data_IF_300634988824
#
_entry.id   IF_300634988824
#
_cell.length_a   1.000
_cell.length_b   1.000
_cell.length_c   1.000
_cell.angle_alpha   90.00
_cell.angle_beta   90.00
_cell.angle_gamma   90.00
#
_symmetry.space_group_name_H-M   'P 1'
#
loop_
_entity.id
_entity.type
_entity.pdbx_description
1 polymer ?
#
# COMPACT_ATOMS: atom_id res chain seq x y z
N UNK A 1 2.57 -13.00 -15.94
CA UNK A 1 2.70 -11.72 -15.49
C UNK A 1 4.37 -11.67 -14.72
N UNK A 2 5.02 -10.66 -14.63
CA UNK A 2 6.45 -10.54 -13.70
C UNK A 2 5.67 -9.54 -12.58
N UNK A 3 6.22 -9.99 -11.03
CA UNK A 3 6.07 -8.99 -10.20
C UNK A 3 6.10 -7.44 -10.26
N UNK A 4 7.20 -7.00 -10.94
CA UNK A 4 7.60 -6.36 -11.75
C UNK A 4 6.57 -5.01 -12.70
N UNK A 5 5.96 -5.88 -13.64
CA UNK A 5 4.64 -5.05 -14.09
C UNK A 5 3.36 -4.75 -13.68
N UNK A 6 3.41 -5.78 -12.20
CA UNK A 6 2.05 -5.48 -11.21
C UNK A 6 2.31 -3.66 -10.69
N UNK A 7 1.82 -2.95 -11.29
CA UNK A 7 1.10 -1.19 -11.30
C UNK A 7 1.20 -0.99 -9.77
N UNK A 8 0.02 -1.66 -9.14
CA UNK A 8 -0.09 -1.34 -8.13
C UNK A 8 0.89 -1.94 -6.80
N UNK A 9 2.29 -2.97 -7.28
CA UNK A 9 3.16 -3.17 -6.15
C UNK A 9 3.79 -1.82 -6.60
N UNK A 10 4.45 -1.27 -7.97
CA UNK A 10 5.28 -0.80 -8.27
C UNK A 10 5.02 0.83 -7.64
N UNK A 11 3.71 1.13 -7.32
CA UNK A 11 3.43 2.27 -6.61
C UNK A 11 3.37 2.23 -4.94
N UNK A 12 2.97 1.11 -4.85
CA UNK A 12 3.40 0.78 -3.17
C UNK A 12 4.79 0.87 -2.88
N UNK A 13 5.39 0.40 -3.46
CA UNK A 13 7.28 0.50 -3.38
C UNK A 13 7.53 2.21 -3.37
N UNK A 14 6.80 2.75 -4.33
CA UNK A 14 7.32 4.18 -4.41
C UNK A 14 6.78 4.84 -3.05
N UNK A 15 5.51 5.05 -2.78
CA UNK A 15 5.18 5.80 -1.67
C UNK A 15 5.62 5.20 -0.64
N UNK A 16 6.46 4.16 -0.72
CA UNK A 16 7.07 3.47 0.65
C UNK A 16 8.44 4.45 1.29
N UNK A 17 9.29 4.16 -0.08
CA UNK A 17 10.33 4.84 0.24
C UNK A 17 9.94 6.76 0.49
N UNK A 18 8.89 7.24 -0.23
CA UNK A 18 8.47 8.28 -0.19
C UNK A 18 8.84 8.98 0.99
N UNK A 19 7.87 8.12 2.21
CA UNK A 19 7.49 8.32 3.28
C UNK A 19 8.75 7.85 3.96
N UNK A 20 9.28 6.70 3.88
CA UNK A 20 10.39 6.41 4.57
C UNK A 20 11.45 7.97 4.97
N UNK A 21 11.33 8.83 3.58
CA UNK A 21 12.64 9.28 4.08
C UNK A 21 11.97 10.69 4.17
N UNK A 22 10.41 10.99 4.26
CA UNK A 22 10.04 12.16 5.00
C UNK A 22 10.29 11.55 6.91
N UNK A 23 10.05 10.34 7.28
CA UNK A 23 10.00 10.13 8.41
C UNK A 23 11.52 10.00 8.93
N UNK A 24 12.25 9.64 8.04
CA UNK A 24 13.91 9.48 8.70
C UNK A 24 14.13 11.02 9.26
N UNK A 25 13.56 12.50 8.25
CA UNK A 25 13.89 12.84 9.29
C UNK A 25 13.06 13.75 10.47
N UNK A 26 12.40 13.11 10.82
CA UNK A 26 11.74 13.17 12.50
C UNK A 26 12.56 12.84 13.53
N UNK A 27 12.44 13.70 14.36
CA UNK A 27 12.55 13.88 16.03
C UNK A 27 12.23 12.42 16.52
N UNK A 28 13.09 11.81 17.15
CA UNK A 28 13.78 10.44 17.57
C UNK A 28 12.18 9.88 18.21
N UNK A 29 11.13 10.94 19.13
CA UNK A 29 9.98 10.61 19.69
C UNK A 29 9.10 10.23 18.88
N UNK A 30 9.08 11.00 17.71
CA UNK A 30 7.91 11.08 17.07
C UNK A 30 8.66 10.02 15.95
N UNK A 31 9.56 9.43 15.65
CA UNK A 31 9.76 8.49 14.52
C UNK A 31 9.86 7.31 15.52
N UNK A 32 9.87 6.95 16.64
CA UNK A 32 9.79 6.10 17.43
C UNK A 32 8.29 5.77 17.72
N UNK A 33 7.19 6.37 17.96
CA UNK A 33 6.41 6.35 18.10
C UNK A 33 5.49 5.85 17.23
N UNK A 34 4.73 7.17 16.47
CA UNK A 34 4.22 7.28 14.32
C UNK A 34 5.20 6.81 13.72
N UNK A 35 6.50 7.14 13.89
CA UNK A 35 6.72 7.08 12.35
C UNK A 35 6.91 5.15 12.00
N UNK A 36 7.41 4.72 13.36
CA UNK A 36 7.88 3.26 12.71
C UNK A 36 6.54 2.64 12.48
N UNK A 37 5.33 3.05 13.27
CA UNK A 37 3.93 2.23 12.97
C UNK A 37 3.78 2.47 11.25
N UNK A 38 3.85 3.83 10.39
CA UNK A 38 3.79 4.25 9.09
C UNK A 38 4.59 3.73 8.46
N UNK A 39 6.11 3.54 8.78
CA UNK A 39 6.63 2.99 7.93
C UNK A 39 6.45 1.20 7.81
N UNK A 40 6.05 -0.08 8.76
CA UNK A 40 5.64 -1.07 9.28
C UNK A 40 4.23 -1.24 7.93
N UNK A 41 3.11 -0.01 8.25
CA UNK A 41 2.03 0.14 7.56
C UNK A 41 2.39 -0.08 5.90
N UNK A 42 3.36 1.20 5.46
CA UNK A 42 3.03 1.07 4.11
C UNK A 42 4.05 0.05 3.29
N UNK A 43 5.11 -0.39 4.10
CA UNK A 43 5.94 -1.54 3.65
C UNK A 43 5.41 -2.80 3.32
N UNK A 44 4.42 -2.67 4.23
CA UNK A 44 3.19 -4.35 4.47
C UNK A 44 2.44 -4.09 3.27
N UNK A 45 2.12 -3.01 2.69
CA UNK A 45 1.37 -2.99 1.53
C UNK A 45 2.19 -4.00 0.48
N UNK A 46 2.95 -3.35 -0.19
CA UNK A 46 4.00 -4.16 -1.13
C UNK A 46 4.38 -5.64 -0.80
N UNK A 47 4.73 -5.75 0.65
CA UNK A 47 5.11 -7.44 1.27
C UNK A 47 3.95 -8.20 0.81
N UNK A 48 2.48 -7.64 1.23
CA UNK A 48 1.50 -8.74 1.18
C UNK A 48 0.91 -8.99 -0.36
N UNK A 49 1.52 -7.86 -1.12
CA UNK A 49 1.36 -8.15 -2.80
C UNK A 49 1.79 -8.94 -2.78
N UNK A 50 3.26 -8.84 -3.14
CA UNK A 50 4.44 -9.69 -3.53
C UNK A 50 4.21 -11.12 -2.71
N UNK A 51 3.73 -11.61 -1.98
CA UNK A 51 3.83 -12.29 -0.90
C UNK A 51 2.74 -13.05 -1.94
N UNK A 52 1.44 -13.01 -1.85
CA UNK A 52 0.55 -12.95 -2.60
C UNK A 52 0.60 -13.76 -3.90
N UNK A 53 1.12 -12.75 -4.45
CA UNK A 53 1.39 -13.14 -6.03
C UNK A 53 2.24 -14.37 -6.00
N UNK A 54 3.18 -14.56 -5.43
CA UNK A 54 3.63 -15.75 -5.02
C UNK A 54 3.22 -17.29 -5.23
N UNK A 55 1.92 -16.96 -4.42
CA UNK A 55 1.33 -18.15 -3.79
C UNK A 55 0.45 -18.92 -5.46
N UNK A 56 0.19 -20.11 -5.00
CA UNK A 56 -0.42 -20.76 -6.50
C UNK A 56 -1.74 -20.90 -6.63
N UNK A 57 -2.82 -20.88 -5.22
CA UNK A 57 -4.12 -20.37 -5.43
C UNK A 57 -4.56 -19.30 -5.31
N UNK A 58 -5.40 -18.96 -6.44
CA UNK A 58 -6.21 -17.65 -6.56
C UNK A 58 -6.45 -17.40 -5.02
N UNK A 59 -7.49 -18.20 -4.53
CA UNK A 59 -7.77 -17.43 -2.95
C UNK A 59 -6.91 -17.16 -1.91
N UNK A 60 -5.92 -17.44 -1.79
CA UNK A 60 -4.48 -16.87 -0.90
C UNK A 60 -4.17 -16.07 -1.61
N UNK A 61 -4.11 -15.70 -2.78
CA UNK A 61 -3.49 -14.68 -3.68
C UNK A 61 -4.60 -13.41 -3.19
N UNK A 62 -5.48 -13.89 -3.35
CA UNK A 62 -6.79 -12.47 -3.28
C UNK A 62 -6.89 -12.05 -1.22
N UNK A 63 -6.15 -13.13 -0.60
CA UNK A 63 -6.13 -13.28 0.97
C UNK A 63 -5.64 -12.40 1.29
N UNK A 64 -4.24 -12.63 0.81
CA UNK A 64 -2.97 -11.53 0.68
C UNK A 64 -3.02 -9.92 0.15
N UNK A 65 -3.79 -9.63 -0.83
CA UNK A 65 -4.44 -8.43 -1.53
C UNK A 65 -5.42 -7.78 -0.39
N UNK A 66 -6.08 -8.53 0.52
CA UNK A 66 -6.91 -8.06 1.27
C UNK A 66 -6.24 -7.52 2.56
N UNK A 67 -4.86 -8.36 2.89
CA UNK A 67 -3.90 -7.99 3.99
C UNK A 67 -3.21 -6.11 3.35
N UNK A 68 -2.82 -6.67 1.94
CA UNK A 68 -2.66 -5.37 1.62
C UNK A 68 -3.65 -4.29 1.84
N UNK A 69 -4.83 -4.39 1.33
CA UNK A 69 -5.83 -3.37 1.30
C UNK A 69 -5.67 -2.63 3.01
N UNK A 70 -5.87 -3.66 3.74
CA UNK A 70 -6.03 -3.58 4.92
C UNK A 70 -4.67 -2.40 5.96
N UNK A 71 -3.66 -2.64 5.48
CA UNK A 71 -2.30 -1.84 5.71
C UNK A 71 -2.19 -0.88 4.93
N UNK A 72 -3.16 -0.62 3.70
CA UNK A 72 -3.09 0.76 2.83
C UNK A 72 -4.00 1.48 4.01
N UNK A 73 -5.28 1.30 4.30
CA UNK A 73 -6.00 2.14 5.24
C UNK A 73 -5.44 2.29 6.77
N UNK A 74 -4.29 1.77 6.97
CA UNK A 74 -3.56 1.26 8.21
C UNK A 74 -2.74 2.66 8.01
N UNK A 75 -1.90 2.55 6.78
CA UNK A 75 -0.94 4.06 6.22
C UNK A 75 -1.73 5.29 6.74
N UNK A 76 -3.08 5.43 6.40
CA UNK A 76 -3.84 6.29 6.11
C UNK A 76 -3.98 6.62 7.34
N UNK A 77 -4.51 6.15 8.53
CA UNK A 77 -4.35 6.58 9.72
C UNK A 77 -3.10 6.86 10.18
N UNK A 78 -2.44 6.31 10.07
CA UNK A 78 -1.06 7.26 10.85
C UNK A 78 -0.52 8.39 10.19
N UNK A 79 -0.74 8.44 8.39
CA UNK A 79 -0.52 10.00 7.91
C UNK A 79 -1.65 10.95 8.15
N UNK A 80 -2.97 10.66 8.96
CA UNK A 80 -3.64 11.42 9.77
C UNK A 80 -3.12 11.83 10.94
N UNK A 81 -2.49 11.07 11.88
CA UNK A 81 -2.02 10.98 13.13
C UNK A 81 -0.83 12.15 12.95
N UNK A 82 -0.01 11.72 11.82
CA UNK A 82 1.06 13.05 11.58
C UNK A 82 0.48 14.43 11.40
N UNK A 83 0.05 14.45 10.47
CA UNK A 83 -0.94 15.29 10.03
C UNK A 83 -1.25 15.86 11.51
N UNK A 84 -1.50 15.46 12.30
CA UNK A 84 -2.62 15.80 13.33
C UNK A 84 -1.27 16.24 14.48
N UNK A 85 -0.38 16.33 14.26
CA UNK A 85 0.66 16.26 15.28
C UNK A 85 1.81 17.05 14.97
N UNK A 86 1.21 17.75 13.73
CA UNK A 86 2.07 18.99 12.68
C UNK A 86 3.69 18.24 12.31
N UNK A 87 3.55 17.01 12.00
CA UNK A 87 4.87 15.98 12.05
C UNK A 87 5.30 16.17 10.29
N UNK A 88 4.12 16.68 9.75
CA UNK A 88 4.23 16.50 8.19
C UNK A 88 3.88 17.82 7.49
N UNK A 89 4.15 18.33 6.28
CA UNK A 89 2.99 19.73 5.63
C UNK A 89 1.60 19.17 5.48
N UNK A 90 0.60 20.25 5.16
CA UNK A 90 -0.76 20.20 4.47
C UNK A 90 -0.22 19.22 3.20
N UNK A 91 0.67 20.29 2.38
CA UNK A 91 0.87 19.49 0.97
C UNK A 91 1.24 17.68 0.97
N UNK A 92 2.33 17.40 1.61
CA UNK A 92 2.56 16.11 1.65
C UNK A 92 1.04 15.37 2.01
N UNK A 93 0.88 15.84 3.20
CA UNK A 93 -0.37 14.86 3.64
C UNK A 93 -1.67 14.96 2.34
N UNK A 94 -1.69 16.06 1.46
CA UNK A 94 -2.86 15.56 0.31
C UNK A 94 -2.19 14.89 -0.73
N UNK A 95 -0.91 15.09 -0.72
CA UNK A 95 -0.15 14.34 -1.53
C UNK A 95 -0.19 12.63 -1.12
N UNK A 96 0.13 12.27 -0.12
CA UNK A 96 0.38 10.94 0.18
C UNK A 96 -1.25 10.30 0.42
N UNK A 97 -2.23 11.02 0.89
CA UNK A 97 -3.57 10.99 0.80
C UNK A 97 -4.03 9.94 -0.54
N UNK A 98 -4.08 11.43 -1.66
CA UNK A 98 -3.87 11.03 -3.15
C UNK A 98 -3.46 10.18 -3.49
N UNK A 99 -2.15 9.38 -3.62
CA UNK A 99 -1.36 8.20 -3.91
C UNK A 99 -1.89 6.99 -3.09
N UNK A 100 -2.26 6.70 -1.91
CA UNK A 100 -3.21 6.05 -1.52
C UNK A 100 -4.45 5.20 -1.67
N UNK A 101 -4.82 7.16 -2.27
CA UNK A 101 -6.40 6.55 -3.10
C UNK A 101 -6.28 6.17 -4.28
N UNK A 102 -5.44 6.35 -5.04
CA UNK A 102 -5.06 5.89 -6.05
C UNK A 102 -4.25 4.07 -6.14
N UNK A 103 -3.84 3.87 -5.15
CA UNK A 103 -3.47 2.58 -4.91
C UNK A 103 -4.87 1.81 -4.35
N UNK A 104 -5.34 2.60 -3.91
CA UNK A 104 -6.92 1.82 -3.08
C UNK A 104 -7.91 1.16 -4.31
N UNK A 105 -7.73 2.28 -5.56
CA UNK A 105 -8.86 1.67 -6.61
C UNK A 105 -8.22 1.04 -7.04
N UNK A 106 -6.67 0.98 -7.81
CA UNK A 106 -6.51 0.07 -8.13
C UNK A 106 -6.03 -1.58 -7.69
N UNK A 107 -5.89 -1.28 -6.51
CA UNK A 107 -5.82 -2.76 -5.81
C UNK A 107 -7.57 -3.08 -5.69
N UNK A 108 -8.43 -2.75 -5.50
CA UNK A 108 -10.02 -3.30 -5.50
C UNK A 108 -10.09 -4.16 -6.88
N UNK A 109 -9.76 -2.97 -8.27
CA UNK A 109 -9.74 -3.55 -9.14
C UNK A 109 -8.87 -4.99 -9.42
N UNK A 110 -7.65 -5.05 -9.16
CA UNK A 110 -7.10 -6.59 -9.25
C UNK A 110 -7.55 -7.03 -8.34
N UNK A 111 -8.13 -6.74 -6.65
CA UNK A 111 -9.05 -8.41 -6.23
C UNK A 111 -10.22 -8.56 -7.27
N UNK A 112 -10.46 -7.66 -7.85
CA UNK A 112 -11.88 -8.25 -8.59
C UNK A 112 -11.57 -9.22 -9.80
N UNK A 113 -10.43 -8.92 -10.14
CA UNK A 113 -10.20 -9.90 -11.69
C UNK A 113 -9.63 -10.88 -11.16
N UNK A 114 -8.83 -11.09 -9.99
CA UNK A 114 -8.02 -12.19 -9.45
C UNK A 114 -9.35 -13.85 -9.68
N UNK A 115 -9.28 -15.01 -10.42
CA UNK A 115 -10.09 -16.08 -9.93
C UNK A 115 -11.25 -15.95 -11.39
N UNK A 116 -11.30 -14.86 -12.00
CA UNK A 116 -12.12 -14.75 -13.33
C UNK A 116 -11.25 -15.49 -14.16
N UNK A 117 -12.20 -16.54 -15.04
CA UNK A 117 -11.88 -16.99 -16.00
C UNK A 117 -11.42 -16.02 -17.32
N UNK A 118 -10.50 -16.30 -18.23
CA UNK A 118 -10.93 -15.23 -19.59
C UNK A 118 -12.61 -16.11 -19.94
N UNK A 119 -13.17 -15.11 -20.46
CA UNK A 119 -14.17 -15.35 -21.07
C UNK A 119 -13.64 -16.17 -22.23
N UNK A 120 -14.12 -17.67 -22.46
CA UNK A 120 -14.06 -18.30 -23.95
C UNK A 120 -14.69 -17.58 -24.87
N UNK A 121 -14.01 -16.88 -25.57
CA UNK A 121 -14.57 -16.62 -26.92
C UNK A 121 -14.46 -17.71 -27.57
N UNK A 122 -15.04 -18.80 -27.54
CA UNK A 122 -15.54 -20.32 -27.83
C UNK A 122 -17.09 -20.28 -27.82
N UNK A 123 -17.76 -19.86 -28.33
CA UNK A 123 -18.91 -20.37 -29.50
C UNK A 123 -20.33 -19.56 -29.99
#
# INVERSE_FOLDING_TARGET
MKLEEFRVYQLSMSIAEEIWNLVYNWDYFAKDTVGKQLIKAIDSVAANLSEGFGRFFYKEEKQFCYYSRGSLFETKTWLTKASNRKLISSEDFEKFVQQINDIGVRLNNYISSIGKKPLNDDE
#
